data_IF_369239752524
#
_entry.id   IF_369239752524
#
_cell.length_a   1.000
_cell.length_b   1.000
_cell.length_c   1.000
_cell.angle_alpha   90.00
_cell.angle_beta   90.00
_cell.angle_gamma   90.00
#
_symmetry.space_group_name_H-M   'P 1'
#
loop_
_entity.id
_entity.type
_entity.pdbx_description
1 polymer ?
#
# COMPACT_ATOMS: atom_id res chain seq x y z
N UNK A 1 -44.01 -4.88 37.89
CA UNK A 1 -42.90 -3.71 38.71
C UNK A 1 -41.43 -4.76 37.89
N UNK A 2 -40.62 -3.57 36.95
CA UNK A 2 -39.40 -4.26 36.58
C UNK A 2 -38.33 -3.41 37.54
N UNK A 3 -37.70 -4.74 38.15
CA UNK A 3 -36.90 -4.74 39.56
C UNK A 3 -35.61 -3.62 39.18
N UNK A 4 -35.67 -2.26 39.58
CA UNK A 4 -35.07 -1.14 38.58
C UNK A 4 -33.11 -1.77 38.59
N UNK A 5 -32.70 -2.76 39.51
CA UNK A 5 -31.58 -3.39 39.86
C UNK A 5 -31.18 -4.52 38.39
N UNK A 6 -32.43 -5.47 37.99
CA UNK A 6 -32.10 -5.89 36.90
C UNK A 6 -31.77 -4.89 35.47
N UNK A 7 -32.17 -3.79 35.62
CA UNK A 7 -32.45 -3.11 34.47
C UNK A 7 -31.22 -2.32 33.89
N UNK A 8 -30.23 -2.43 35.17
CA UNK A 8 -28.56 -1.75 35.17
C UNK A 8 -27.77 -2.90 35.37
N UNK A 9 -28.37 -3.99 35.38
CA UNK A 9 -27.34 -5.19 35.26
C UNK A 9 -27.39 -5.26 33.96
N UNK A 10 -28.61 -5.40 33.26
CA UNK A 10 -28.92 -5.64 32.19
C UNK A 10 -28.23 -5.05 30.84
N UNK A 11 -28.34 -3.19 31.32
CA UNK A 11 -27.43 -2.30 30.19
C UNK A 11 -25.85 -2.05 31.15
N UNK A 12 -25.29 -2.56 31.56
CA UNK A 12 -24.11 -2.97 32.36
C UNK A 12 -23.53 -3.96 31.39
N UNK A 13 -24.31 -5.12 31.02
CA UNK A 13 -23.50 -6.72 30.11
C UNK A 13 -24.27 -5.86 28.65
N UNK A 14 -24.68 -5.08 28.59
CA UNK A 14 -25.37 -4.27 27.24
C UNK A 14 -23.96 -3.35 26.65
N UNK A 15 -23.08 -2.67 27.52
CA UNK A 15 -22.11 -2.15 27.83
C UNK A 15 -20.63 -2.41 27.68
N UNK A 16 -21.02 -3.86 28.16
CA UNK A 16 -19.15 -4.70 27.75
C UNK A 16 -19.49 -5.46 26.42
N UNK A 17 -20.58 -5.64 25.64
CA UNK A 17 -20.82 -5.77 24.38
C UNK A 17 -19.94 -5.07 23.11
N UNK A 18 -20.27 -4.08 23.43
CA UNK A 18 -19.63 -2.53 22.12
C UNK A 18 -18.00 -2.45 22.25
N UNK A 19 -17.21 -3.07 23.25
CA UNK A 19 -15.86 -3.33 23.38
C UNK A 19 -15.09 -4.44 22.15
N UNK A 20 -14.54 -3.54 21.38
CA UNK A 20 -13.36 -4.27 20.73
C UNK A 20 -13.68 -4.61 19.26
N UNK A 21 -14.42 -4.05 18.61
CA UNK A 21 -14.22 -4.28 16.78
C UNK A 21 -13.44 -2.98 16.59
N UNK A 22 -11.90 -3.14 17.18
CA UNK A 22 -10.80 -2.02 16.20
C UNK A 22 -10.61 -2.72 14.73
N UNK A 23 -11.48 -2.40 14.22
CA UNK A 23 -10.83 -3.04 12.84
C UNK A 23 -9.70 -2.40 12.51
N UNK A 24 -8.93 -3.30 12.03
CA UNK A 24 -7.42 -3.26 12.28
C UNK A 24 -7.02 -2.25 10.97
N UNK A 25 -6.84 -0.69 10.96
CA UNK A 25 -6.82 -0.06 9.95
C UNK A 25 -5.35 -0.47 9.59
N UNK A 26 -5.52 -0.31 8.09
CA UNK A 26 -4.00 -1.05 7.44
C UNK A 26 -3.45 0.66 7.30
N UNK A 27 -2.05 1.07 7.45
CA UNK A 27 -1.12 1.99 7.88
C UNK A 27 -0.22 1.16 6.93
N UNK A 28 0.39 2.70 6.34
CA UNK A 28 1.65 2.74 4.94
C UNK A 28 3.22 2.58 5.78
N UNK A 29 2.79 1.29 6.63
CA UNK A 29 3.87 0.85 7.24
C UNK A 29 5.07 -0.26 6.95
N UNK A 30 4.27 -1.11 5.79
CA UNK A 30 5.11 -1.64 4.61
C UNK A 30 4.81 -1.48 3.12
N UNK A 31 6.19 -1.83 2.14
CA UNK A 31 5.89 -1.65 0.90
C UNK A 31 4.15 -2.15 0.12
N UNK A 32 4.11 -3.55 1.23
CA UNK A 32 2.61 -4.13 0.76
C UNK A 32 1.11 -3.83 1.37
N UNK A 33 1.22 -3.08 2.55
CA UNK A 33 0.32 -2.16 3.02
C UNK A 33 -0.02 -0.45 2.14
N UNK A 34 1.76 -0.12 1.53
CA UNK A 34 1.02 1.07 1.06
C UNK A 34 0.83 0.85 -0.58
N UNK A 35 0.83 -0.55 -1.11
CA UNK A 35 0.73 -0.89 -2.44
C UNK A 35 -0.97 -1.27 -2.67
N UNK A 36 -1.27 -1.82 -1.38
CA UNK A 36 -2.75 -1.68 -0.96
C UNK A 36 -3.56 -0.24 -1.02
N UNK A 37 -2.96 0.79 0.20
CA UNK A 37 -3.79 1.45 0.07
C UNK A 37 -3.69 2.64 -0.98
N UNK A 38 -2.26 2.66 -2.16
CA UNK A 38 -2.42 2.95 -3.55
C UNK A 38 -3.97 2.25 -4.22
N UNK A 39 -3.47 1.15 -4.12
CA UNK A 39 -4.81 0.62 -5.20
C UNK A 39 -5.91 0.96 -4.71
N UNK A 40 -6.43 0.75 -3.77
CA UNK A 40 -7.65 1.64 -2.83
C UNK A 40 -7.78 3.18 -3.72
N UNK A 41 -7.19 3.69 -3.51
CA UNK A 41 -7.28 5.28 -3.94
C UNK A 41 -7.62 5.59 -5.19
N UNK A 42 -6.27 4.53 -6.01
CA UNK A 42 -6.57 4.82 -7.41
C UNK A 42 -7.91 4.51 -7.84
N UNK A 43 -8.42 2.95 -7.04
CA UNK A 43 -9.93 2.72 -7.91
C UNK A 43 -11.08 3.71 -7.32
N UNK A 44 -10.91 4.28 -6.06
CA UNK A 44 -12.23 5.56 -5.95
C UNK A 44 -11.81 6.31 -6.13
N UNK A 45 -10.73 6.80 -7.04
CA UNK A 45 -10.36 8.40 -7.84
C UNK A 45 -9.84 9.32 -6.50
N UNK A 46 -9.52 8.29 -5.33
CA UNK A 46 -9.04 9.38 -4.21
C UNK A 46 -7.73 10.20 -4.56
N UNK A 47 -7.25 11.18 -5.00
CA UNK A 47 -6.69 11.58 -5.99
C UNK A 47 -5.71 12.73 -4.61
N UNK A 48 -6.31 12.77 -3.77
CA UNK A 48 -5.57 13.76 -2.53
C UNK A 48 -4.79 12.85 -1.74
N UNK A 49 -5.83 11.76 -1.44
CA UNK A 49 -5.14 9.91 -0.42
C UNK A 49 -4.18 10.01 -1.03
N UNK A 50 -4.45 9.37 -2.51
CA UNK A 50 -2.80 9.04 -3.40
C UNK A 50 -1.92 9.78 -3.29
N UNK A 51 -1.98 11.48 -3.24
CA UNK A 51 -0.91 12.04 -3.19
C UNK A 51 -0.58 12.46 -1.97
N UNK A 52 -1.08 11.92 -0.87
CA UNK A 52 -0.31 12.03 0.39
C UNK A 52 0.72 11.00 0.95
N UNK A 53 0.44 9.49 -0.52
CA UNK A 53 1.40 8.51 -0.51
C UNK A 53 2.90 8.66 -0.98
N UNK A 54 3.13 9.92 -1.17
CA UNK A 54 4.05 10.56 -2.65
C UNK A 54 5.06 10.91 -0.93
N UNK A 55 6.40 11.12 -1.37
CA UNK A 55 7.28 11.87 -0.74
C UNK A 55 7.09 13.27 -1.32
N UNK A 56 7.84 14.50 -0.18
CA UNK A 56 7.48 15.83 -0.37
C UNK A 56 8.27 16.21 -1.50
N UNK A 57 9.31 16.05 -1.65
CA UNK A 57 9.66 16.03 -3.15
C UNK A 57 9.08 15.82 -4.57
N UNK A 58 8.05 14.52 -4.20
CA UNK A 58 7.35 14.10 -5.79
C UNK A 58 6.23 15.03 -5.51
N UNK A 59 5.74 15.44 -4.39
CA UNK A 59 4.39 15.84 -3.91
C UNK A 59 4.50 17.59 -5.01
N UNK A 60 5.31 18.03 -4.88
CA UNK A 60 5.84 19.71 -5.95
C UNK A 60 5.98 19.50 -7.62
N UNK A 61 6.16 17.69 -7.84
CA UNK A 61 6.30 17.50 -9.53
C UNK A 61 5.25 17.10 -10.25
N UNK A 62 4.02 16.52 -9.11
CA UNK A 62 3.11 15.68 -9.71
C UNK A 62 1.67 17.24 -9.95
N UNK A 63 1.33 17.11 -11.15
CA UNK A 63 0.37 17.79 -11.35
C UNK A 63 -1.23 17.26 -11.40
N UNK A 64 -2.14 18.11 -11.84
CA UNK A 64 -3.57 17.28 -12.18
C UNK A 64 -3.65 16.22 -13.76
N UNK A 65 -2.64 16.78 -14.27
CA UNK A 65 -2.56 15.79 -15.90
C UNK A 65 -1.65 13.95 -15.23
N UNK A 66 -1.00 14.26 -14.51
CA UNK A 66 -0.78 12.51 -13.99
C UNK A 66 -1.76 11.82 -12.98
N UNK A 67 -2.89 12.82 -12.59
CA UNK A 67 -3.88 11.83 -11.87
C UNK A 67 -4.88 11.85 -13.18
N UNK A 68 -5.23 12.83 -13.83
CA UNK A 68 -6.05 12.33 -14.98
C UNK A 68 -5.59 11.15 -15.96
N UNK A 69 -4.38 11.15 -16.24
CA UNK A 69 -3.62 9.71 -17.26
C UNK A 69 -3.79 8.41 -15.64
N UNK A 70 -4.13 8.57 -14.79
CA UNK A 70 -4.62 7.44 -13.71
C UNK A 70 -6.33 7.02 -13.97
N UNK A 71 -7.27 8.30 -14.35
CA UNK A 71 -8.47 7.70 -14.66
C UNK A 71 -8.58 6.76 -15.80
N UNK A 72 -9.65 5.82 -15.38
CA UNK A 72 -9.92 4.83 -16.07
C UNK A 72 -8.88 3.74 -15.59
N UNK A 73 -8.33 3.36 -15.16
CA UNK A 73 -7.45 2.25 -14.19
C UNK A 73 -8.25 2.10 -13.03
N UNK A 74 -8.42 1.00 -13.74
CA UNK A 74 -9.95 -0.04 -12.80
C UNK A 74 -8.29 -1.88 -12.19
N UNK A 75 -8.27 -1.48 -10.91
CA UNK A 75 -7.66 -1.95 -10.49
C UNK A 75 -8.55 -3.20 -9.25
N UNK A 76 -9.45 -3.69 -9.75
CA UNK A 76 -10.26 -4.60 -9.27
C UNK A 76 -9.33 -6.13 -9.77
N UNK A 77 -9.25 -7.27 -8.73
CA UNK A 77 -8.13 -8.29 -9.12
C UNK A 77 -6.65 -7.56 -8.92
N UNK A 78 -5.80 -6.94 -8.32
CA UNK A 78 -4.62 -6.40 -8.47
C UNK A 78 -3.82 -7.60 -7.40
N UNK A 79 -2.62 -8.05 -8.11
CA UNK A 79 -1.76 -8.67 -7.40
C UNK A 79 -0.64 -7.67 -6.86
N UNK A 80 0.01 -7.69 -5.87
CA UNK A 80 0.83 -6.46 -5.55
C UNK A 80 2.01 -7.63 -5.86
N UNK A 81 3.03 -7.46 -6.33
CA UNK A 81 4.27 -7.12 -5.98
C UNK A 81 5.30 -6.31 -6.02
N UNK A 82 6.19 -6.58 -4.90
CA UNK A 82 7.61 -5.72 -4.38
C UNK A 82 8.81 -5.66 -5.57
N UNK A 83 9.32 -4.85 -5.92
CA UNK A 83 10.45 -5.10 -6.75
C UNK A 83 11.65 -4.15 -5.60
N UNK A 84 12.64 -4.56 -5.78
CA UNK A 84 13.74 -3.54 -5.11
C UNK A 84 14.47 -3.12 -6.24
N UNK A 85 15.32 -1.78 -6.39
CA UNK A 85 16.11 -1.69 -7.34
C UNK A 85 17.63 -1.39 -7.38
N UNK A 86 18.14 -2.56 -8.24
CA UNK A 86 19.64 -2.49 -8.18
C UNK A 86 20.19 -1.49 -9.05
N UNK A 87 21.37 -0.64 -8.92
CA UNK A 87 22.22 0.29 -9.53
C UNK A 87 23.85 -0.47 -9.18
N UNK A 88 24.13 -1.20 -10.20
CA UNK A 88 25.59 -1.69 -10.36
C UNK A 88 26.14 -0.30 -10.63
N UNK A 89 26.54 0.62 -10.22
CA UNK A 89 27.39 2.03 -10.43
C UNK A 89 28.56 1.69 -11.27
N UNK A 90 29.48 0.56 -10.98
CA UNK A 90 30.40 0.38 -11.56
C UNK A 90 30.36 -0.24 -13.62
N UNK A 91 29.41 -0.51 -13.45
CA UNK A 91 28.74 -1.62 -14.92
C UNK A 91 27.86 -0.60 -15.44
N UNK A 92 27.48 0.26 -14.99
CA UNK A 92 25.95 0.67 -15.76
C UNK A 92 24.88 -0.08 -15.54
N UNK A 93 24.49 -1.07 -14.72
CA UNK A 93 23.52 -1.84 -14.61
C UNK A 93 22.79 -1.74 -13.85
N UNK A 94 21.42 -2.11 -14.13
CA UNK A 94 19.98 -1.91 -13.55
C UNK A 94 19.57 -3.48 -13.72
N UNK A 95 19.42 -3.74 -12.07
CA UNK A 95 18.59 -5.22 -12.19
C UNK A 95 17.62 -5.20 -10.85
N UNK A 96 16.05 -5.60 -11.44
CA UNK A 96 15.27 -5.42 -10.55
C UNK A 96 15.43 -6.76 -9.88
N UNK A 97 14.57 -6.77 -8.37
CA UNK A 97 14.65 -8.16 -7.55
C UNK A 97 13.08 -8.36 -7.07
N UNK A 98 12.46 -9.38 -7.91
CA UNK A 98 11.19 -9.58 -7.21
C UNK A 98 10.69 -10.01 -6.07
N UNK A 99 10.74 -9.32 -5.10
CA UNK A 99 10.35 -9.68 -3.83
C UNK A 99 9.12 -10.22 -3.15
N UNK A 100 9.18 -11.47 -2.06
CA UNK A 100 7.83 -11.96 -1.76
C UNK A 100 8.05 -12.20 -0.61
N UNK A 101 7.21 -12.12 0.36
CA UNK A 101 7.02 -12.58 1.54
C UNK A 101 6.14 -13.92 2.01
N UNK A 102 7.55 -14.72 2.12
CA UNK A 102 6.93 -16.12 2.18
C UNK A 102 5.89 -16.57 3.73
N UNK A 103 4.30 -17.19 3.56
CA UNK A 103 3.97 -16.76 4.48
C UNK A 103 3.91 -18.21 6.08
N UNK A 104 4.89 -19.14 5.43
CA UNK A 104 5.34 -20.52 6.35
C UNK A 104 6.41 -19.54 7.66
N UNK A 105 7.62 -18.80 7.13
CA UNK A 105 8.50 -18.53 8.38
C UNK A 105 8.71 -16.72 8.14
N UNK A 106 7.50 -16.44 7.71
CA UNK A 106 7.43 -14.80 7.42
C UNK A 106 8.51 -13.99 6.63
N UNK A 107 9.89 -14.84 6.34
CA UNK A 107 10.80 -14.24 6.01
C UNK A 107 10.47 -13.68 3.98
N UNK A 108 11.62 -13.01 3.78
CA UNK A 108 11.51 -11.93 2.65
C UNK A 108 12.60 -12.90 1.42
N UNK A 109 12.19 -13.38 0.23
CA UNK A 109 12.72 -14.37 -0.25
C UNK A 109 12.67 -13.61 -1.84
N UNK A 110 13.73 -13.79 -2.79
CA UNK A 110 13.56 -13.10 -4.14
C UNK A 110 12.80 -14.14 -4.46
N UNK A 111 12.25 -13.60 -5.57
CA UNK A 111 11.12 -14.65 -6.80
C UNK A 111 11.89 -14.75 -8.04
N UNK A 112 12.48 -13.56 -8.41
CA UNK A 112 13.02 -13.62 -9.93
C UNK A 112 14.15 -12.12 -9.76
N UNK A 113 15.10 -12.39 -10.80
CA UNK A 113 15.92 -11.10 -11.15
C UNK A 113 15.82 -10.97 -12.55
N UNK A 114 15.40 -9.53 -12.69
CA UNK A 114 14.91 -9.05 -14.38
C UNK A 114 15.95 -8.06 -14.64
N UNK A 115 16.85 -8.47 -15.07
CA UNK A 115 17.91 -7.45 -15.73
C UNK A 115 17.60 -6.00 -16.65
N UNK A 116 17.51 -4.95 -16.48
CA UNK A 116 17.01 -4.07 -17.02
C UNK A 116 17.46 -3.57 -18.68
N UNK A 117 17.28 -4.23 -19.90
CA UNK A 117 17.75 -3.72 -20.66
C UNK A 117 18.03 -2.19 -20.70
N UNK A 118 19.00 -1.88 -21.69
CA UNK A 118 19.80 -0.94 -21.56
C UNK A 118 19.30 0.87 -21.92
N UNK A 119 18.32 0.16 -23.11
CA UNK A 119 17.09 1.36 -23.43
C UNK A 119 16.05 1.61 -22.31
N UNK A 120 15.97 1.07 -21.53
CA UNK A 120 14.94 1.17 -20.50
C UNK A 120 15.56 1.65 -18.99
N UNK A 121 16.78 2.21 -18.99
CA UNK A 121 17.66 2.68 -17.85
C UNK A 121 17.55 3.68 -17.18
N UNK A 122 17.03 4.56 -18.51
CA UNK A 122 16.59 6.37 -18.57
C UNK A 122 15.25 6.23 -17.43
N UNK A 123 14.49 5.22 -18.15
CA UNK A 123 12.77 5.30 -16.52
C UNK A 123 13.59 5.06 -15.22
N UNK A 124 14.45 4.79 -15.13
CA UNK A 124 15.22 4.93 -13.20
C UNK A 124 15.65 5.75 -13.14
N UNK A 125 16.36 6.58 -14.25
CA UNK A 125 17.72 7.36 -13.72
C UNK A 125 16.61 8.67 -13.18
N UNK A 126 16.32 8.71 -11.38
CA UNK A 126 15.76 10.11 -10.72
C UNK A 126 16.38 11.09 -11.88
N UNK A 127 15.52 11.99 -12.37
CA UNK A 127 15.79 13.25 -12.56
C UNK A 127 16.38 14.09 -11.17
#
# INVERSE_FOLDING_TARGET
MINSTRLIFILLLLILTVGCTHEKIVKPDSPENLSYLASVAINNQDFNELKSYFTDSSKETLDDQYFEDLIGINSHGVEHRTYSLLRMIDQDQIVLLEIVKNPENNNYEIQNIIKVPKEYGELFSNK
#
